data_IF_259085396004
#
_entry.id   IF_259085396004
#
_cell.length_a   1.000
_cell.length_b   1.000
_cell.length_c   1.000
_cell.angle_alpha   90.00
_cell.angle_beta   90.00
_cell.angle_gamma   90.00
#
_symmetry.space_group_name_H-M   'P 1'
#
loop_
_entity.id
_entity.type
_entity.pdbx_description
1 polymer ?
#
# COMPACT_ATOMS: atom_id res chain seq x y z
N UNK A 1 -54.86 -11.12 -46.08
CA UNK A 1 -54.16 -12.43 -45.78
C UNK A 1 -53.61 -12.80 -46.92
N UNK A 2 -52.09 -12.99 -46.64
CA UNK A 2 -51.40 -13.48 -47.89
C UNK A 2 -50.23 -14.08 -46.91
N UNK A 3 -50.33 -15.91 -47.60
CA UNK A 3 -49.21 -16.71 -47.06
C UNK A 3 -48.49 -16.77 -48.46
N UNK A 4 -47.20 -16.28 -48.73
CA UNK A 4 -46.21 -15.88 -50.28
C UNK A 4 -45.19 -16.95 -50.24
N UNK A 5 -45.07 -17.15 -49.21
CA UNK A 5 -43.39 -18.35 -49.10
C UNK A 5 -44.18 -19.63 -48.59
N UNK A 6 -43.14 -20.58 -49.12
CA UNK A 6 -43.53 -22.44 -49.16
C UNK A 6 -43.57 -22.67 -47.73
N UNK A 7 -44.85 -23.58 -47.87
CA UNK A 7 -45.06 -24.30 -45.95
C UNK A 7 -45.24 -22.95 -45.03
N UNK A 8 -46.01 -21.72 -45.33
CA UNK A 8 -45.96 -20.44 -44.70
C UNK A 8 -47.45 -20.71 -43.91
N UNK A 9 -47.88 -19.84 -43.01
CA UNK A 9 -49.22 -19.73 -42.56
C UNK A 9 -49.51 -18.53 -42.16
N UNK A 10 -50.45 -17.59 -42.54
CA UNK A 10 -51.04 -16.42 -42.06
C UNK A 10 -51.86 -16.48 -41.56
N UNK A 11 -52.60 -16.15 -40.24
CA UNK A 11 -53.84 -15.73 -39.50
C UNK A 11 -53.93 -14.78 -39.28
N UNK A 12 -55.21 -13.82 -39.82
CA UNK A 12 -55.96 -12.56 -39.46
C UNK A 12 -55.62 -11.52 -40.52
N UNK A 13 -56.28 -10.53 -40.42
CA UNK A 13 -56.65 -9.30 -41.54
C UNK A 13 -55.54 -8.86 -41.76
N UNK A 14 -55.01 -8.51 -42.87
CA UNK A 14 -53.67 -7.92 -43.44
C UNK A 14 -52.28 -8.86 -42.82
N UNK A 15 -52.51 -10.00 -42.34
CA UNK A 15 -50.94 -10.61 -42.29
C UNK A 15 -50.48 -10.97 -43.53
N UNK A 16 -48.91 -11.30 -43.24
CA UNK A 16 -48.20 -11.56 -44.06
C UNK A 16 -47.11 -12.47 -44.31
N UNK A 17 -47.20 -13.62 -44.32
CA UNK A 17 -46.18 -15.01 -44.01
C UNK A 17 -45.21 -14.93 -45.49
N UNK A 18 -44.08 -14.15 -45.02
CA UNK A 18 -42.97 -14.12 -46.49
C UNK A 18 -41.89 -14.88 -46.34
N UNK A 19 -41.47 -15.86 -44.87
CA UNK A 19 -40.76 -16.57 -44.99
C UNK A 19 -40.94 -18.17 -45.43
N UNK A 20 -39.69 -19.06 -45.65
CA UNK A 20 -40.69 -20.31 -45.98
C UNK A 20 -40.70 -20.64 -44.26
N UNK A 21 -41.87 -21.81 -44.18
CA UNK A 21 -41.89 -22.47 -42.58
C UNK A 21 -41.87 -21.48 -42.20
N UNK A 22 -42.82 -20.31 -42.12
CA UNK A 22 -42.96 -19.38 -41.09
C UNK A 22 -44.95 -19.55 -41.05
N UNK A 23 -44.76 -18.54 -39.52
CA UNK A 23 -46.02 -18.34 -38.84
C UNK A 23 -46.26 -16.74 -38.69
N UNK A 24 -47.33 -15.92 -39.73
CA UNK A 24 -47.60 -15.21 -39.07
C UNK A 24 -49.20 -14.68 -38.30
N UNK A 25 -49.30 -14.69 -37.17
CA UNK A 25 -50.24 -14.84 -36.48
C UNK A 25 -50.83 -13.16 -35.78
N UNK A 26 -52.24 -12.95 -36.19
CA UNK A 26 -52.81 -11.84 -35.48
C UNK A 26 -52.59 -10.58 -36.80
N UNK A 27 -53.87 -9.73 -36.72
CA UNK A 27 -54.01 -8.84 -37.24
C UNK A 27 -52.64 -7.61 -37.67
N UNK A 28 -52.27 -7.54 -39.15
CA UNK A 28 -51.19 -6.66 -39.18
C UNK A 28 -49.78 -7.24 -38.75
N UNK A 29 -49.87 -8.49 -38.64
CA UNK A 29 -48.18 -9.54 -38.40
C UNK A 29 -47.91 -9.48 -39.69
N UNK A 30 -46.51 -10.17 -39.38
CA UNK A 30 -45.29 -9.98 -40.76
C UNK A 30 -44.51 -11.03 -40.34
N UNK A 31 -44.53 -12.30 -41.00
CA UNK A 31 -43.22 -12.98 -40.74
C UNK A 31 -42.61 -12.90 -41.32
N UNK A 32 -40.97 -12.23 -41.87
CA UNK A 32 -39.86 -12.49 -42.77
C UNK A 32 -39.03 -13.55 -43.01
N UNK A 33 -38.84 -13.69 -44.00
CA UNK A 33 -37.72 -14.24 -44.45
C UNK A 33 -36.16 -14.00 -43.28
N UNK A 34 -35.62 -14.78 -42.86
CA UNK A 34 -34.93 -14.62 -41.56
C UNK A 34 -33.29 -15.12 -42.25
N UNK A 35 -32.66 -14.48 -42.62
CA UNK A 35 -30.93 -14.74 -43.35
C UNK A 35 -30.21 -14.77 -42.36
N UNK A 36 -30.66 -14.54 -41.36
CA UNK A 36 -29.75 -13.88 -40.12
C UNK A 36 -29.33 -14.58 -38.74
N UNK A 37 -28.62 -15.33 -38.27
CA UNK A 37 -28.58 -15.66 -36.60
C UNK A 37 -28.99 -14.53 -35.72
N UNK A 38 -30.10 -14.95 -35.09
CA UNK A 38 -30.52 -14.12 -34.32
C UNK A 38 -29.60 -14.22 -32.79
N UNK A 39 -29.07 -13.33 -32.52
CA UNK A 39 -28.47 -13.42 -30.89
C UNK A 39 -29.29 -12.60 -29.94
N UNK A 40 -29.89 -13.75 -29.24
CA UNK A 40 -30.01 -13.27 -27.54
C UNK A 40 -29.58 -12.11 -27.03
N UNK A 41 -30.03 -10.77 -26.17
CA UNK A 41 -29.65 -10.02 -25.94
C UNK A 41 -29.12 -9.97 -24.96
N UNK A 42 -29.45 -10.99 -23.44
CA UNK A 42 -28.89 -10.83 -22.50
C UNK A 42 -28.13 -12.11 -22.47
N UNK A 43 -28.15 -13.00 -23.19
CA UNK A 43 -27.70 -14.32 -22.93
C UNK A 43 -26.32 -14.27 -23.92
N UNK A 44 -26.42 -13.72 -25.22
CA UNK A 44 -25.32 -13.90 -26.05
C UNK A 44 -25.55 -15.07 -26.75
N UNK A 45 -26.39 -16.17 -26.30
CA UNK A 45 -26.74 -17.69 -27.20
C UNK A 45 -27.30 -17.20 -28.77
N UNK A 46 -26.66 -18.01 -29.49
CA UNK A 46 -27.15 -17.96 -31.15
C UNK A 46 -27.93 -18.87 -31.47
N UNK A 47 -29.36 -18.50 -32.22
CA UNK A 47 -30.07 -18.87 -32.62
C UNK A 47 -29.11 -19.47 -34.43
N UNK A 48 -28.45 -20.46 -34.17
CA UNK A 48 -27.88 -20.33 -36.00
C UNK A 48 -28.95 -20.90 -36.96
N UNK A 49 -30.06 -21.58 -36.39
CA UNK A 49 -31.08 -22.43 -37.37
C UNK A 49 -31.82 -21.02 -38.16
N UNK A 50 -31.21 -20.29 -39.47
CA UNK A 50 -31.57 -19.38 -40.60
C UNK A 50 -32.23 -20.13 -41.32
N UNK A 51 -33.36 -21.94 -41.19
CA UNK A 51 -33.27 -22.74 -41.97
C UNK A 51 -35.13 -22.88 -41.64
N UNK A 52 -35.52 -23.00 -40.43
CA UNK A 52 -36.68 -23.06 -39.77
C UNK A 52 -37.58 -22.03 -39.96
N UNK A 53 -37.68 -21.01 -40.27
CA UNK A 53 -39.01 -20.11 -40.26
C UNK A 53 -38.70 -19.08 -38.68
N UNK A 54 -39.81 -18.74 -38.98
CA UNK A 54 -40.56 -17.92 -37.29
C UNK A 54 -41.88 -17.74 -37.49
N UNK A 55 -42.31 -17.97 -36.22
CA UNK A 55 -43.55 -17.75 -35.77
C UNK A 55 -43.32 -16.09 -35.11
N UNK A 56 -44.00 -15.23 -36.14
CA UNK A 56 -44.07 -13.61 -35.76
C UNK A 56 -45.64 -13.67 -34.98
N UNK A 57 -45.63 -12.61 -34.15
CA UNK A 57 -47.03 -11.84 -33.73
C UNK A 57 -47.18 -10.55 -33.35
N UNK A 58 -46.28 -10.17 -34.30
CA UNK A 58 -45.62 -8.36 -34.02
C UNK A 58 -45.74 -7.94 -35.97
N UNK A 59 -45.18 -6.73 -36.15
CA UNK A 59 -44.47 -6.46 -37.22
C UNK A 59 -43.17 -5.30 -36.82
N UNK A 60 -42.35 -5.38 -37.65
CA UNK A 60 -41.67 -4.34 -37.88
C UNK A 60 -41.15 -3.22 -39.34
N UNK A 61 -42.24 -3.34 -40.12
CA UNK A 61 -42.18 -3.03 -40.81
C UNK A 61 -42.49 -1.20 -40.40
N UNK A 62 -41.79 -0.23 -41.30
CA UNK A 62 -41.72 0.79 -40.92
C UNK A 62 -42.67 1.63 -40.87
N UNK A 63 -43.28 2.16 -40.24
CA UNK A 63 -44.36 2.89 -39.64
C UNK A 63 -45.63 2.28 -39.50
N UNK A 64 -45.44 0.82 -39.46
CA UNK A 64 -46.58 -0.11 -38.50
C UNK A 64 -45.93 -1.27 -37.96
N UNK A 65 -44.43 -0.62 -36.79
CA UNK A 65 -43.88 -1.24 -35.94
C UNK A 65 -44.62 -1.69 -34.68
N UNK A 66 -44.85 -3.07 -34.22
CA UNK A 66 -45.56 -3.27 -33.11
C UNK A 66 -44.95 -4.58 -32.69
N UNK A 67 -45.24 -4.68 -31.50
CA UNK A 67 -45.08 -6.36 -30.50
C UNK A 67 -46.27 -6.52 -30.18
N UNK A 68 -47.11 -8.03 -29.86
CA UNK A 68 -47.93 -8.35 -29.20
C UNK A 68 -47.11 -9.30 -27.89
N UNK A 69 -47.34 -9.13 -26.47
CA UNK A 69 -47.11 -9.54 -25.38
C UNK A 69 -47.56 -11.20 -26.07
N UNK A 70 -47.00 -12.11 -25.39
CA UNK A 70 -47.39 -13.78 -25.26
C UNK A 70 -47.88 -13.52 -23.35
N UNK A 71 -49.11 -14.02 -23.42
CA UNK A 71 -49.61 -13.92 -21.83
C UNK A 71 -50.36 -15.07 -21.68
N UNK A 72 -50.21 -15.43 -20.28
CA UNK A 72 -50.41 -16.61 -19.39
C UNK A 72 -49.53 -17.96 -19.82
N UNK A 73 -48.22 -17.75 -19.72
CA UNK A 73 -47.81 -18.65 -20.45
C UNK A 73 -46.87 -19.24 -18.94
N UNK A 74 -47.13 -20.85 -19.35
CA UNK A 74 -46.41 -21.14 -18.10
C UNK A 74 -45.10 -21.48 -18.46
N UNK A 75 -44.24 -21.52 -16.99
CA UNK A 75 -42.68 -21.34 -16.65
C UNK A 75 -41.89 -22.64 -17.67
N UNK A 76 -41.53 -22.39 -18.58
CA UNK A 76 -40.41 -23.11 -18.99
C UNK A 76 -39.45 -23.98 -18.04
N UNK A 77 -38.96 -25.12 -17.90
CA UNK A 77 -38.24 -25.95 -17.69
C UNK A 77 -36.96 -26.26 -18.41
N UNK A 78 -37.03 -26.53 -19.96
CA UNK A 78 -35.67 -26.62 -20.43
C UNK A 78 -35.30 -25.46 -21.78
N UNK A 79 -34.40 -25.56 -21.90
CA UNK A 79 -33.48 -24.43 -22.83
C UNK A 79 -34.17 -23.51 -23.83
N UNK A 80 -35.19 -24.57 -24.40
CA UNK A 80 -36.22 -24.59 -25.64
C UNK A 80 -37.32 -23.54 -25.63
N UNK A 81 -38.02 -23.72 -23.70
CA UNK A 81 -39.29 -23.41 -23.46
C UNK A 81 -38.84 -22.14 -23.19
N UNK A 82 -39.81 -21.40 -23.32
CA UNK A 82 -40.33 -19.74 -22.96
C UNK A 82 -40.25 -19.25 -21.14
N UNK A 83 -39.11 -18.70 -21.11
CA UNK A 83 -39.12 -18.21 -19.74
C UNK A 83 -40.01 -17.09 -19.25
N UNK A 84 -40.49 -17.35 -18.40
CA UNK A 84 -41.76 -16.15 -17.88
C UNK A 84 -41.06 -15.07 -16.86
N UNK A 85 -41.43 -13.63 -16.87
CA UNK A 85 -41.09 -12.84 -16.19
C UNK A 85 -40.74 -13.32 -14.23
N UNK A 86 -41.61 -13.85 -13.86
CA UNK A 86 -41.66 -14.39 -12.21
C UNK A 86 -40.24 -15.27 -12.61
N UNK A 87 -39.84 -16.47 -13.67
CA UNK A 87 -38.86 -17.24 -13.21
C UNK A 87 -37.70 -16.52 -13.24
N UNK A 88 -37.36 -15.15 -13.90
CA UNK A 88 -36.35 -13.70 -13.76
C UNK A 88 -36.45 -13.23 -13.05
N UNK A 89 -37.08 -12.94 -12.19
CA UNK A 89 -37.60 -12.23 -10.59
C UNK A 89 -36.77 -13.15 -9.77
N UNK A 90 -36.58 -14.84 -9.67
CA UNK A 90 -36.99 -15.37 -8.78
C UNK A 90 -34.73 -15.49 -9.12
N UNK A 91 -34.55 -15.86 -9.88
CA UNK A 91 -32.74 -15.75 -10.05
C UNK A 91 -32.38 -14.72 -9.65
N UNK A 92 -32.98 -12.81 -10.49
CA UNK A 92 -32.51 -11.80 -9.76
C UNK A 92 -32.24 -11.43 -8.08
N UNK A 93 -33.64 -12.22 -7.75
CA UNK A 93 -33.54 -11.74 -6.08
C UNK A 93 -32.52 -12.85 -5.19
N UNK A 94 -32.31 -14.29 -6.01
CA UNK A 94 -31.18 -15.03 -5.42
C UNK A 94 -29.85 -14.72 -5.20
N UNK A 95 -29.61 -14.46 -6.72
CA UNK A 95 -27.97 -13.85 -7.04
C UNK A 95 -28.09 -12.39 -5.87
N UNK A 96 -29.22 -11.60 -5.82
CA UNK A 96 -28.84 -10.23 -5.27
C UNK A 96 -28.89 -10.67 -3.43
N UNK A 97 -29.02 -11.55 -3.22
CA UNK A 97 -28.61 -12.42 -1.52
C UNK A 97 -27.64 -12.89 -1.60
N UNK A 98 -27.32 -13.35 -2.27
CA UNK A 98 -25.98 -13.93 -2.40
C UNK A 98 -24.89 -13.06 -2.53
N UNK A 99 -24.74 -11.75 -3.45
CA UNK A 99 -23.92 -11.35 -3.28
C UNK A 99 -23.82 -10.34 -2.00
N UNK A 100 -25.10 -9.88 -1.61
CA UNK A 100 -25.10 -9.09 -0.06
C UNK A 100 -24.66 -10.19 0.74
N UNK A 101 -24.84 -11.53 0.74
CA UNK A 101 -24.26 -12.37 1.62
C UNK A 101 -22.54 -12.03 1.82
N UNK A 102 -21.86 -12.44 0.63
CA UNK A 102 -20.20 -12.73 0.01
C UNK A 102 -19.80 -10.96 0.70
N UNK A 103 -20.69 -10.04 0.31
CA UNK A 103 -20.24 -8.72 1.24
C UNK A 103 -20.15 -8.48 2.83
N UNK A 104 -20.88 -9.34 3.16
CA UNK A 104 -20.83 -9.32 4.79
C UNK A 104 -20.09 -10.11 5.35
N UNK A 105 -19.48 -11.23 4.80
CA UNK A 105 -19.01 -12.25 5.31
C UNK A 105 -17.80 -12.33 5.10
N UNK A 106 -16.88 -11.52 3.56
CA UNK A 106 -15.67 -12.32 3.42
C UNK A 106 -15.05 -10.72 3.17
N UNK A 107 -14.90 -9.56 3.05
CA UNK A 107 -14.61 -8.76 2.05
C UNK A 107 -14.05 -7.93 3.05
N UNK A 108 -14.98 -6.61 3.13
CA UNK A 108 -14.38 -5.09 3.67
C UNK A 108 -14.22 -5.11 4.83
N UNK A 109 -14.96 -5.67 6.05
CA UNK A 109 -14.37 -5.10 7.97
C UNK A 109 -13.35 -6.17 7.96
N UNK A 110 -13.17 -7.05 7.18
CA UNK A 110 -12.29 -8.26 7.83
C UNK A 110 -10.98 -7.75 7.70
N UNK A 111 -10.60 -7.14 6.75
CA UNK A 111 -9.38 -6.84 6.30
C UNK A 111 -8.76 -5.39 6.87
N UNK A 112 -9.63 -4.26 6.95
CA UNK A 112 -9.60 -3.18 7.73
C UNK A 112 -9.11 -3.71 9.22
N UNK A 113 -9.80 -4.48 9.89
CA UNK A 113 -9.76 -4.89 10.97
C UNK A 113 -8.10 -5.41 11.57
N UNK A 114 -7.99 -6.43 10.62
CA UNK A 114 -6.67 -6.99 10.23
C UNK A 114 -5.75 -6.19 10.56
N UNK A 115 -5.46 -5.53 9.59
CA UNK A 115 -4.72 -4.15 9.23
C UNK A 115 -4.63 -3.40 10.49
N UNK A 116 -5.64 -3.11 11.12
CA UNK A 116 -5.94 -2.06 12.42
C UNK A 116 -5.42 -3.00 13.15
N UNK A 117 -5.45 -3.91 13.95
CA UNK A 117 -4.66 -5.17 14.91
C UNK A 117 -2.77 -5.15 14.30
N UNK A 118 -2.94 -5.09 13.57
CA UNK A 118 -1.15 -5.46 13.18
C UNK A 118 -0.97 -3.66 13.05
N UNK A 119 -1.33 -2.75 13.01
CA UNK A 119 -0.67 -1.51 13.32
C UNK A 119 -0.96 -0.62 14.64
N UNK A 120 -1.97 -1.84 15.69
CA UNK A 120 -2.17 -1.32 17.15
C UNK A 120 -0.71 -2.41 17.50
N UNK A 121 -0.79 -3.40 17.46
CA UNK A 121 0.59 -4.11 17.90
C UNK A 121 1.77 -3.29 17.57
N UNK A 122 2.25 -2.71 16.86
CA UNK A 122 3.22 -1.93 15.93
C UNK A 122 2.95 -0.84 17.09
N UNK A 123 2.04 0.18 17.50
CA UNK A 123 2.46 1.12 18.41
C UNK A 123 2.61 0.87 19.66
N UNK A 124 2.21 -0.50 20.18
CA UNK A 124 2.67 -0.80 21.44
C UNK A 124 3.49 -1.31 21.95
N UNK A 125 4.24 -1.91 20.38
CA UNK A 125 5.58 -1.78 20.73
C UNK A 125 6.66 -0.95 20.68
N UNK A 126 5.98 0.49 20.20
CA UNK A 126 6.98 1.63 19.76
C UNK A 126 6.66 2.22 21.65
N UNK A 127 5.75 2.57 22.16
CA UNK A 127 5.59 2.74 23.02
C UNK A 127 6.30 2.57 24.01
N UNK A 128 6.70 1.20 24.68
CA UNK A 128 7.35 0.20 25.32
C UNK A 128 8.29 0.90 24.96
N UNK A 129 9.45 0.74 23.74
CA UNK A 129 10.81 1.22 23.27
C UNK A 129 10.72 3.01 24.09
N UNK A 130 9.62 3.55 23.61
CA UNK A 130 9.68 4.98 24.31
C UNK A 130 9.61 5.49 25.46
N UNK A 131 9.24 4.33 26.15
CA UNK A 131 9.57 4.22 27.90
C UNK A 131 10.58 4.24 28.21
N UNK A 132 11.70 2.98 27.56
CA UNK A 132 12.75 2.57 28.12
C UNK A 132 13.82 3.99 27.92
N UNK A 133 13.82 4.46 26.76
CA UNK A 133 14.91 5.88 26.39
C UNK A 133 15.48 6.38 26.78
N UNK A 134 14.06 7.37 27.93
CA UNK A 134 14.18 8.39 28.74
C UNK A 134 15.35 7.75 29.87
N UNK A 135 15.70 6.95 30.52
CA UNK A 135 16.31 6.01 31.30
C UNK A 135 17.74 6.01 30.87
N UNK A 136 18.12 5.73 30.01
CA UNK A 136 19.22 5.28 29.32
C UNK A 136 19.89 6.69 28.74
N UNK A 137 19.70 8.04 28.44
CA UNK A 137 19.87 9.59 28.06
C UNK A 137 19.56 9.91 29.46
N UNK A 138 18.99 9.48 30.55
CA UNK A 138 19.44 10.42 31.76
C UNK A 138 20.81 9.65 32.67
N UNK A 139 21.10 8.30 31.82
CA UNK A 139 22.16 8.02 32.81
C UNK A 139 23.24 8.19 32.11
N UNK A 140 23.34 8.25 30.25
CA UNK A 140 24.52 8.73 29.68
C UNK A 140 24.56 10.20 30.42
N UNK A 141 23.83 11.14 30.45
CA UNK A 141 24.03 12.67 30.75
C UNK A 141 24.79 12.81 32.58
N UNK A 142 24.13 11.82 33.24
CA UNK A 142 24.47 11.38 34.73
C UNK A 142 26.51 11.54 34.13
N UNK A 143 26.56 10.48 33.67
CA UNK A 143 27.97 9.56 33.26
C UNK A 143 28.48 10.87 32.88
N UNK A 144 27.96 11.69 32.06
CA UNK A 144 28.79 12.59 31.46
C UNK A 144 28.96 14.02 32.20
N UNK A 145 28.12 14.00 33.38
CA UNK A 145 28.25 15.16 33.98
C UNK A 145 29.09 15.18 34.93
N UNK A 146 29.77 13.81 35.42
CA UNK A 146 30.56 12.96 36.23
C UNK A 146 32.04 12.68 35.63
N UNK A 147 32.03 12.43 34.37
CA UNK A 147 33.43 12.51 32.88
C UNK A 147 33.96 14.28 33.40
N UNK A 148 33.30 15.08 32.99
CA UNK A 148 33.07 16.84 32.65
C UNK A 148 33.71 17.15 34.49
N UNK A 149 33.25 16.74 35.53
CA UNK A 149 33.94 17.14 36.83
C UNK A 149 34.83 16.74 37.35
N UNK A 150 35.33 15.09 36.71
CA UNK A 150 36.68 14.67 36.53
C UNK A 150 37.92 15.38 35.60
N UNK A 151 37.79 15.77 34.66
CA UNK A 151 38.07 16.53 33.82
C UNK A 151 39.00 17.84 34.35
N UNK A 152 37.58 18.55 34.77
CA UNK A 152 38.28 19.53 35.62
C UNK A 152 39.11 19.30 37.24
N UNK A 153 38.71 18.03 37.94
CA UNK A 153 39.90 18.40 38.60
C UNK A 153 41.03 18.06 37.92
N UNK A 154 41.33 17.22 37.26
CA UNK A 154 42.39 16.69 36.64
C UNK A 154 42.82 18.17 35.66
N UNK A 155 42.47 18.67 35.54
CA UNK A 155 43.22 20.24 34.50
C UNK A 155 43.57 21.06 35.82
N UNK A 156 43.05 20.92 37.48
CA UNK A 156 43.65 21.87 38.74
C UNK A 156 45.14 21.11 39.14
N UNK A 157 44.63 19.74 39.20
CA UNK A 157 46.00 19.09 39.43
C UNK A 157 47.28 19.45 38.66
N UNK A 158 46.53 19.13 37.00
CA UNK A 158 48.41 19.73 36.03
C UNK A 158 48.45 20.96 36.40
N UNK A 159 48.00 22.17 36.67
CA UNK A 159 48.48 23.29 36.53
C UNK A 159 49.19 23.81 38.19
N UNK A 160 48.59 22.99 39.12
CA UNK A 160 49.14 23.07 40.15
C UNK A 160 51.18 21.80 40.04
N UNK A 161 50.67 20.98 39.39
CA UNK A 161 52.45 20.20 38.35
C UNK A 161 53.19 21.12 37.79
N UNK A 162 52.24 22.28 36.99
CA UNK A 162 53.05 23.17 36.41
C UNK A 162 53.46 24.56 37.22
N UNK A 163 53.48 24.41 38.25
CA UNK A 163 53.71 25.74 38.83
C UNK A 163 54.31 25.28 39.70
N UNK A 164 54.55 23.92 40.12
CA UNK A 164 55.47 23.30 41.42
C UNK A 164 57.00 23.06 39.91
N UNK A 165 57.07 22.75 38.78
CA UNK A 165 57.77 22.75 37.83
C UNK A 165 58.60 23.86 37.53
N UNK A 166 57.66 24.90 37.45
CA UNK A 166 58.13 26.05 37.04
C UNK A 166 59.13 26.58 38.46
N UNK A 167 58.15 26.83 39.38
CA UNK A 167 59.50 26.60 40.65
C UNK A 167 60.74 25.88 41.21
N UNK A 168 60.61 24.75 40.77
CA UNK A 168 61.85 23.82 40.79
C UNK A 168 62.92 24.43 39.40
N UNK A 169 62.17 24.91 38.38
CA UNK A 169 63.31 25.58 37.25
C UNK A 169 63.63 26.66 38.06
N UNK A 170 62.88 27.04 38.43
CA UNK A 170 64.26 28.38 38.86
C UNK A 170 64.72 28.49 39.96
N UNK A 171 64.80 27.30 40.37
CA UNK A 171 65.57 27.09 42.02
C UNK A 171 67.02 26.50 41.17
N UNK A 172 66.95 25.71 40.33
CA UNK A 172 67.60 25.07 39.54
C UNK A 172 68.60 26.56 39.00
N UNK A 173 68.07 27.04 37.95
CA UNK A 173 68.93 28.41 37.70
C UNK A 173 69.34 29.28 38.81
N UNK A 174 68.57 29.67 40.11
CA UNK A 174 69.45 30.27 41.08
C UNK A 174 70.77 29.26 41.58
N UNK A 175 70.53 28.15 41.84
CA UNK A 175 71.73 26.76 42.04
C UNK A 175 72.84 26.81 40.83
N UNK A 176 72.32 26.89 39.92
CA UNK A 176 73.38 27.19 38.56
C UNK A 176 74.42 28.46 38.82
N UNK A 177 73.54 29.42 38.94
CA UNK A 177 74.33 30.88 38.99
C UNK A 177 75.36 30.81 40.38
N UNK A 178 74.83 30.51 41.51
CA UNK A 178 75.59 30.11 42.94
C UNK A 178 77.02 29.38 42.36
N UNK A 179 76.83 28.19 41.89
CA UNK A 179 78.28 27.26 41.41
C UNK A 179 78.99 27.81 40.68
N UNK A 180 78.21 28.87 39.80
CA UNK A 180 79.26 29.24 38.80
C UNK A 180 80.05 30.07 39.19
N UNK A 181 79.20 31.22 40.64
CA UNK A 181 79.86 32.26 41.10
C UNK A 181 81.20 31.60 42.35
N UNK A 182 80.72 30.16 42.72
CA UNK A 182 82.18 29.81 43.41
C UNK A 182 82.76 28.69 42.77
N UNK A 183 82.96 28.38 40.93
CA UNK A 183 83.93 28.03 40.61
C UNK A 183 84.76 29.35 40.20
N UNK A 184 83.95 30.56 39.81
CA UNK A 184 85.19 31.83 39.60
C UNK A 184 85.56 32.19 40.95
N UNK A 185 85.27 31.98 42.03
CA UNK A 185 85.54 32.49 43.30
C UNK A 185 86.79 31.54 43.60
N UNK A 186 86.70 30.15 43.09
CA UNK A 186 87.91 29.12 43.54
C UNK A 186 89.37 29.39 42.38
N UNK A 187 88.29 29.66 41.48
CA UNK A 187 89.57 30.28 40.20
C UNK A 187 90.44 31.27 40.38
N UNK A 188 89.64 31.90 41.18
CA UNK A 188 90.59 33.52 41.45
C UNK A 188 91.54 33.33 42.89
N UNK A 189 90.91 32.44 43.87
CA UNK A 189 91.85 32.09 44.88
C UNK A 189 92.87 31.15 44.64
N UNK A 190 93.13 29.94 43.99
CA UNK A 190 94.10 29.09 43.25
C UNK A 190 94.98 30.03 43.38
N UNK A 191 95.57 31.00 42.20
CA UNK A 191 96.92 31.84 41.85
C UNK A 191 97.40 32.21 42.96
N UNK A 192 96.49 33.04 43.94
CA UNK A 192 97.05 33.71 45.25
C UNK A 192 97.76 32.66 45.88
N UNK A 193 97.21 31.23 46.15
CA UNK A 193 97.91 30.23 47.16
C UNK A 193 98.83 30.06 46.54
N UNK A 194 98.86 29.51 44.79
CA UNK A 194 100.47 29.48 44.32
C UNK A 194 101.19 30.36 44.62
N UNK A 195 100.94 31.80 44.80
CA UNK A 195 101.74 32.74 44.53
C UNK A 195 102.68 32.67 45.76
N UNK A 196 101.46 32.92 47.13
CA UNK A 196 101.84 32.82 48.55
C UNK A 196 102.86 31.71 48.39
N UNK A 197 102.90 30.48 48.03
CA UNK A 197 103.31 29.52 48.12
C UNK A 197 105.15 29.60 47.69
N UNK A 198 104.88 30.13 46.58
CA UNK A 198 106.27 29.87 46.10
C UNK A 198 106.92 31.25 46.56
N UNK A 199 106.52 32.28 47.42
CA UNK A 199 107.69 33.21 48.02
C UNK A 199 108.07 32.65 49.50
N UNK A 200 107.56 31.38 49.74
CA UNK A 200 108.09 31.03 51.30
C UNK A 200 109.04 29.75 50.90
N UNK A 201 109.27 29.46 50.27
CA UNK A 201 110.80 28.40 49.15
C UNK A 201 111.74 29.03 48.99
#
# INVERSE_FOLDING_TARGET
MSAVAKDSVAVGNRTIANGDLSVALGTDSRAEKYTANTVAYLTAVTNDDVTRGVVSVGSTQKNSEFARRIVNVAGGVDNTMLQTLKQQYATLYSDAQKVSKELNETGASSLTQQQVNTQAKRLDVADELLKTHPADINTNAADIKTNTANIAKTNERLDGVSETVVGHTTQIEENTASIESLQQSMSDFMPSVTNRMNKLN
#
